data_IF_195839582411
#
_entry.id   IF_195839582411
#
_cell.length_a   1.000
_cell.length_b   1.000
_cell.length_c   1.000
_cell.angle_alpha   90.00
_cell.angle_beta   90.00
_cell.angle_gamma   90.00
#
_symmetry.space_group_name_H-M   'P 1'
#
loop_
_entity.id
_entity.type
_entity.pdbx_description
1 polymer ?
#
# COMPACT_ATOMS: atom_id res chain seq x y z
N UNK A 1 4.37 2.31 -16.67
CA UNK A 1 3.61 1.62 -17.55
C UNK A 1 3.15 0.29 -16.46
N UNK A 2 3.72 -0.49 -15.40
CA UNK A 2 3.44 -1.60 -14.62
C UNK A 2 2.88 -1.42 -13.82
N UNK A 3 2.93 -0.24 -12.89
CA UNK A 3 2.28 0.08 -11.95
C UNK A 3 0.66 0.45 -11.66
N UNK A 4 0.28 1.24 -12.03
CA UNK A 4 -1.34 1.25 -12.80
C UNK A 4 -1.76 0.15 -13.10
N UNK A 5 -1.64 -0.75 -13.86
CA UNK A 5 -2.59 -1.92 -14.00
C UNK A 5 -2.59 -3.16 -12.60
N UNK A 6 -1.41 -2.97 -12.08
CA UNK A 6 -1.01 -3.68 -10.60
C UNK A 6 -1.70 -3.44 -9.82
N UNK A 7 -1.73 -1.88 -8.96
CA UNK A 7 -2.49 -1.48 -8.66
C UNK A 7 -4.19 -1.78 -8.66
N UNK A 8 -4.30 -1.71 -9.47
CA UNK A 8 -5.73 -2.37 -10.02
C UNK A 8 -6.10 -3.44 -9.83
N UNK A 9 -5.49 -4.50 -10.38
CA UNK A 9 -5.40 -5.68 -9.52
C UNK A 9 -5.38 -6.25 -8.54
N UNK A 10 -4.66 -5.62 -7.68
CA UNK A 10 -4.41 -5.54 -6.20
C UNK A 10 -5.55 -4.94 -5.44
N UNK A 11 -6.38 -4.23 -6.17
CA UNK A 11 -7.89 -3.73 -5.15
C UNK A 11 -9.20 -4.71 -5.62
N UNK A 12 -8.98 -4.85 -7.07
CA UNK A 12 -9.85 -6.30 -7.33
C UNK A 12 -9.38 -7.14 -6.77
N UNK A 13 -8.58 -7.67 -6.82
CA UNK A 13 -8.23 -9.15 -6.08
C UNK A 13 -8.67 -8.54 -4.62
N UNK A 14 -8.13 -7.74 -3.46
CA UNK A 14 -8.16 -7.52 -2.43
C UNK A 14 -10.12 -7.37 -2.07
N UNK A 15 -10.40 -6.84 -3.29
CA UNK A 15 -12.08 -6.37 -2.37
C UNK A 15 -13.28 -7.90 -2.75
N UNK A 16 -12.72 -8.37 -4.21
CA UNK A 16 -13.50 -9.96 -3.92
C UNK A 16 -12.93 -11.03 -3.23
N UNK A 17 -11.72 -11.35 -2.33
CA UNK A 17 -11.56 -11.88 -1.32
C UNK A 17 -12.33 -11.29 -0.14
N UNK A 18 -12.90 -9.84 0.28
CA UNK A 18 -13.64 -8.97 1.20
C UNK A 18 -14.60 -9.87 1.01
N UNK A 19 -15.29 -9.95 -0.14
CA UNK A 19 -16.35 -10.71 -0.91
C UNK A 19 -17.75 -11.83 -0.92
N UNK A 20 -16.12 -12.45 -0.43
CA UNK A 20 -15.88 -14.12 0.17
C UNK A 20 -16.46 -13.92 1.43
N UNK A 21 -17.43 -14.54 1.56
CA UNK A 21 -18.15 -15.10 2.74
C UNK A 21 -17.15 -16.09 3.58
N UNK A 22 -16.95 -15.84 4.79
CA UNK A 22 -16.11 -16.79 5.68
C UNK A 22 -15.14 -16.39 5.35
N UNK A 23 -14.32 -15.82 4.57
CA UNK A 23 -12.63 -15.81 4.86
C UNK A 23 -12.28 -14.48 5.54
N UNK A 24 -13.44 -13.82 5.42
CA UNK A 24 -13.20 -12.10 5.94
C UNK A 24 -13.86 -12.28 7.49
N UNK A 25 -13.17 -12.17 8.82
CA UNK A 25 -14.09 -12.31 9.94
C UNK A 25 -13.55 -10.70 10.72
N UNK A 26 -14.61 -10.08 10.24
CA UNK A 26 -14.69 -8.52 10.66
C UNK A 26 -14.52 -8.21 12.21
N UNK A 27 -14.43 -9.09 13.18
CA UNK A 27 -14.43 -9.00 14.68
C UNK A 27 -13.07 -9.31 15.31
N UNK A 28 -12.04 -9.67 14.12
CA UNK A 28 -10.89 -9.86 14.30
C UNK A 28 -9.49 -7.85 13.80
N UNK A 29 -8.73 -8.06 14.65
CA UNK A 29 -8.41 -6.97 14.29
C UNK A 29 -7.78 -6.89 13.13
N UNK A 30 -6.91 -8.01 12.36
CA UNK A 30 -5.85 -8.01 11.37
C UNK A 30 -6.69 -7.64 10.38
N UNK A 31 -7.97 -7.87 9.39
CA UNK A 31 -8.56 -6.91 8.91
C UNK A 31 -9.09 -5.53 8.07
N UNK A 32 -8.59 -4.94 9.62
CA UNK A 32 -8.80 -3.41 9.53
C UNK A 32 -7.40 -3.08 9.64
N UNK A 33 -6.61 -3.54 10.30
CA UNK A 33 -4.62 -2.97 10.12
C UNK A 33 -4.36 -3.21 8.25
N UNK A 34 -4.45 -4.41 8.13
CA UNK A 34 -4.65 -4.68 6.56
C UNK A 34 -4.91 -3.81 6.00
N UNK A 35 -6.06 -3.20 5.85
CA UNK A 35 -6.72 -2.46 5.04
C UNK A 35 -6.23 -1.07 5.07
N UNK A 36 -6.20 -0.56 6.44
CA UNK A 36 -5.18 0.49 6.83
C UNK A 36 -4.20 0.80 6.27
N UNK A 37 -2.72 -0.53 6.02
CA UNK A 37 -1.95 -0.38 5.47
C UNK A 37 -1.83 -0.58 3.79
N UNK A 38 -2.80 -1.25 3.54
CA UNK A 38 -2.99 -0.68 1.81
C UNK A 38 -3.99 0.31 1.28
N UNK A 39 -4.68 0.92 2.04
CA UNK A 39 -4.68 2.65 2.06
C UNK A 39 -3.49 3.33 2.14
N UNK A 40 -2.38 3.25 2.81
CA UNK A 40 -1.44 3.95 2.60
C UNK A 40 -0.72 3.88 2.13
N UNK A 41 -0.35 2.19 1.45
CA UNK A 41 -0.24 2.14 0.20
C UNK A 41 0.01 2.32 -1.00
N UNK A 42 -1.80 2.75 -1.09
CA UNK A 42 -2.27 3.06 -2.31
C UNK A 42 -2.09 5.15 -2.28
N UNK A 43 -2.13 5.93 -1.05
CA UNK A 43 -1.93 6.64 -0.89
C UNK A 43 -0.29 6.63 -1.54
N UNK A 44 0.43 6.33 -1.19
CA UNK A 44 1.70 6.26 -1.19
C UNK A 44 2.37 5.96 -3.41
N UNK A 45 1.51 5.50 -3.88
CA UNK A 45 1.54 4.91 -5.21
C UNK A 45 0.77 6.16 -5.67
N UNK A 46 0.23 6.93 -5.46
CA UNK A 46 -0.39 8.40 -6.06
C UNK A 46 1.18 9.29 -5.65
N UNK A 47 1.40 9.15 -4.77
CA UNK A 47 2.44 10.52 -4.47
C UNK A 47 3.98 9.88 -5.08
N UNK A 48 4.51 8.93 -4.96
CA UNK A 48 5.03 8.19 -6.14
C UNK A 48 5.03 9.08 -7.37
N UNK A 49 3.19 8.75 -8.04
CA UNK A 49 2.96 9.31 -9.58
C UNK A 49 3.10 10.65 -9.43
N UNK A 50 2.78 11.70 -8.46
CA UNK A 50 3.17 13.07 -8.67
C UNK A 50 4.46 13.44 -9.18
N UNK A 51 5.63 12.56 -7.85
CA UNK A 51 6.93 13.18 -7.63
C UNK A 51 7.76 12.91 -9.12
N UNK A 52 7.12 11.36 -9.91
CA UNK A 52 7.38 11.19 -11.13
C UNK A 52 7.47 12.59 -12.21
N UNK A 53 6.29 13.35 -12.01
CA UNK A 53 5.61 14.29 -13.14
C UNK A 53 6.54 15.69 -12.51
N UNK A 54 6.87 15.63 -11.20
CA UNK A 54 8.15 16.77 -11.00
C UNK A 54 9.49 16.35 -11.72
N UNK A 55 9.74 14.93 -11.46
CA UNK A 55 11.23 14.94 -12.04
C UNK A 55 10.94 15.12 -13.41
N UNK A 56 10.19 14.99 -14.19
CA UNK A 56 9.83 14.96 -16.07
C UNK A 56 9.56 16.47 -16.30
N UNK A 57 9.02 17.31 -15.44
CA UNK A 57 9.01 18.64 -15.49
C UNK A 57 10.57 19.25 -14.78
N UNK A 58 11.30 18.98 -14.72
CA UNK A 58 12.70 19.42 -13.95
C UNK A 58 12.18 20.41 -12.29
N UNK A 59 11.11 20.60 -11.79
CA UNK A 59 10.56 20.84 -11.03
C UNK A 59 10.86 20.25 -9.55
N UNK A 60 11.70 19.21 -9.30
CA UNK A 60 11.77 18.38 -8.59
C UNK A 60 12.80 18.97 -7.04
N UNK A 61 12.21 20.20 -6.07
CA UNK A 61 12.75 20.40 -4.98
C UNK A 61 13.31 19.44 -3.63
N UNK A 62 12.93 18.25 -3.68
CA UNK A 62 12.99 16.94 -2.83
C UNK A 62 14.68 16.44 -3.01
N UNK A 63 15.23 16.16 -2.23
CA UNK A 63 16.37 16.08 -1.81
C UNK A 63 16.73 14.07 -1.84
N UNK A 64 17.54 13.72 -2.87
CA UNK A 64 18.09 12.10 -2.78
C UNK A 64 17.72 10.98 -1.63
N UNK A 65 18.05 11.56 -0.07
CA UNK A 65 17.42 11.18 0.81
C UNK A 65 16.42 11.40 1.19
N UNK A 66 15.37 12.21 0.95
CA UNK A 66 14.14 11.67 0.99
C UNK A 66 13.38 11.05 0.28
N UNK A 67 13.67 10.67 -0.33
CA UNK A 67 13.67 9.58 -2.05
C UNK A 67 14.07 7.96 -1.51
N UNK A 68 14.84 8.24 -0.80
CA UNK A 68 15.33 6.79 -0.12
C UNK A 68 15.10 6.49 1.04
N UNK A 69 14.50 7.30 2.39
CA UNK A 69 13.90 7.07 3.35
C UNK A 69 12.32 6.63 2.92
N UNK A 70 11.62 7.67 1.79
CA UNK A 70 10.33 7.12 1.23
C UNK A 70 10.46 5.73 0.77
N UNK A 71 10.97 4.87 0.12
CA UNK A 71 11.33 3.65 -0.32
C UNK A 71 11.07 2.53 0.67
N UNK A 72 11.61 3.15 2.19
CA UNK A 72 11.11 2.00 3.27
C UNK A 72 9.74 2.05 3.91
N UNK A 73 8.92 3.44 3.01
CA UNK A 73 7.29 3.24 3.64
C UNK A 73 6.80 1.56 2.86
N UNK A 74 6.81 1.33 1.58
CA UNK A 74 6.25 0.00 1.29
C UNK A 74 6.91 -0.82 2.15
N UNK A 75 8.28 -1.23 2.24
CA UNK A 75 8.66 -2.17 3.19
C UNK A 75 8.21 -2.04 4.76
N UNK A 76 7.83 -1.21 5.58
CA UNK A 76 7.20 -1.33 6.47
C UNK A 76 5.61 -1.52 6.43
N UNK A 77 4.96 -1.16 5.56
CA UNK A 77 3.79 -1.51 5.38
C UNK A 77 3.42 -3.50 4.90
N UNK A 78 4.52 -3.37 4.14
CA UNK A 78 4.54 -4.67 4.21
C UNK A 78 4.87 -5.74 5.17
N UNK A 79 5.56 -5.33 5.85
CA UNK A 79 6.27 -6.06 7.62
C UNK A 79 4.62 -5.70 8.03
N UNK A 80 3.80 -5.11 8.49
CA UNK A 80 2.61 -4.84 8.90
C UNK A 80 1.75 -5.36 8.47
N UNK A 81 1.86 -5.86 7.10
CA UNK A 81 0.60 -6.47 6.64
C UNK A 81 0.32 -7.82 6.66
N UNK A 82 1.74 -8.40 7.05
CA UNK A 82 2.46 -9.74 7.40
C UNK A 82 2.42 -10.03 8.23
N UNK A 83 2.74 -9.22 9.14
CA UNK A 83 2.32 -9.82 10.87
C UNK A 83 0.64 -9.71 10.84
N UNK A 84 -0.17 -8.80 10.11
CA UNK A 84 -1.22 -8.85 10.61
C UNK A 84 -1.89 -9.76 10.29
N UNK A 85 -1.70 -10.75 9.35
CA UNK A 85 -2.94 -11.60 8.57
C UNK A 85 -1.93 -13.11 9.20
N UNK A 86 -0.67 -13.32 9.85
CA UNK A 86 -0.09 -14.36 10.08
C UNK A 86 -0.07 -14.26 11.21
N UNK A 87 0.57 -13.82 12.24
CA UNK A 87 0.33 -13.56 13.44
C UNK A 87 -0.42 -13.64 14.29
N UNK A 88 -1.56 -12.81 13.59
CA UNK A 88 -3.00 -12.08 13.98
C UNK A 88 -3.17 -11.95 15.42
N UNK A 89 -2.60 -10.87 16.12
CA UNK A 89 -2.43 -10.17 17.60
C UNK A 89 -3.29 -9.73 18.27
N UNK A 90 -4.69 -9.58 17.52
CA UNK A 90 -5.83 -9.02 17.95
C UNK A 90 -6.68 -9.55 17.23
#
# INVERSE_FOLDING_TARGET
LIMNPAMIATWVFGLALVATPGVVDWSQGWPWTKAAAVLVMTWFHHWCGRRRRDFEAGTNVRSGRHYRMMNEVPTLLMIVIVVSVIARPF
#
